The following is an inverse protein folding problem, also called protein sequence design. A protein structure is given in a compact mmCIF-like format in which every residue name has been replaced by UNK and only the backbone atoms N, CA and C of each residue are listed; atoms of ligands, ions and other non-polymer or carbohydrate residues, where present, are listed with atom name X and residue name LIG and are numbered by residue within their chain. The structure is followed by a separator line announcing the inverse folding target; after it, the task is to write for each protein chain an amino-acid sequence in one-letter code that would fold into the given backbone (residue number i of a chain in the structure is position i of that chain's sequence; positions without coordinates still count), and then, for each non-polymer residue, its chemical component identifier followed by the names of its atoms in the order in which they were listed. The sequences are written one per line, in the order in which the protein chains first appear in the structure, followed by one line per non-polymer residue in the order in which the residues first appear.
data_IF_954103229066
#
_entry.id   IF_954103229066
#
_cell.length_a   1.000
_cell.length_b   1.000
_cell.length_c   1.000
_cell.angle_alpha   90.00
_cell.angle_beta   90.00
_cell.angle_gamma   90.00
#
_symmetry.space_group_name_H-M   'P 1'
#
loop_
_entity.id
_entity.type
_entity.pdbx_description
1 polymer ?
#
# COMPACT_ATOMS: atom_id res chain seq x y z
N UNK A 1 -11.26 8.94 14.82
CA UNK A 1 -11.13 8.46 13.04
C UNK A 1 -9.93 8.27 12.97
N UNK A 2 -9.25 7.53 12.21
CA UNK A 2 -7.64 7.13 11.41
C UNK A 2 -7.64 9.09 10.59
N UNK A 3 -6.58 9.57 10.68
CA UNK A 3 -6.60 10.58 9.86
C UNK A 3 -5.36 10.17 8.49
N UNK A 4 -4.65 8.84 8.87
CA UNK A 4 -3.94 8.91 8.02
C UNK A 4 -4.69 7.61 7.04
N UNK A 5 -4.15 6.60 6.26
CA UNK A 5 -4.55 5.50 5.22
C UNK A 5 -3.45 5.11 4.53
N UNK A 6 -2.48 4.67 5.31
CA UNK A 6 -1.25 4.25 4.43
C UNK A 6 -1.78 2.89 3.54
N UNK A 7 -0.98 3.39 2.19
CA UNK A 7 -1.08 2.13 1.03
C UNK A 7 -0.41 0.78 1.29
N UNK A 8 -0.86 -0.19 1.79
CA UNK A 8 -0.44 -1.73 1.53
C UNK A 8 0.58 -1.93 -0.11
N UNK A 9 1.23 -1.87 -0.46
CA UNK A 9 2.30 -2.20 -1.46
C UNK A 9 2.72 -3.37 -1.75
N UNK A 10 2.15 -4.34 -1.93
CA UNK A 10 2.91 -5.66 -2.55
C UNK A 10 3.50 -5.44 -3.63
N UNK A 11 5.13 -5.75 -3.59
CA UNK A 11 5.40 -5.72 -4.97
C UNK A 11 6.94 -6.63 -4.55
N UNK A 12 7.24 -7.34 -6.35
CA UNK A 12 7.85 -8.63 -6.20
C UNK A 12 9.22 -7.70 -7.52
N UNK A 13 10.18 -8.54 -7.81
CA UNK A 13 11.36 -8.31 -9.01
C UNK A 13 10.63 -8.71 -10.05
N UNK A 14 9.72 -10.13 -10.02
CA UNK A 14 9.41 -10.42 -11.27
C UNK A 14 8.00 -11.38 -10.73
N UNK A 15 7.32 -11.83 -11.96
CA UNK A 15 6.20 -12.65 -11.76
C UNK A 15 6.03 -13.71 -10.80
N UNK A 16 4.96 -14.06 -10.44
CA UNK A 16 5.16 -15.22 -9.96
C UNK A 16 5.60 -15.50 -8.17
N UNK A 17 5.10 -14.67 -8.23
CA UNK A 17 5.98 -14.51 -6.46
C UNK A 17 4.58 -14.37 -5.51
N UNK A 18 3.75 -14.59 -6.26
CA UNK A 18 2.51 -14.88 -4.63
C UNK A 18 1.54 -13.72 -4.77
N UNK A 19 2.16 -12.41 -5.34
CA UNK A 19 1.19 -10.98 -4.61
C UNK A 19 -0.48 -11.14 -4.82
N UNK A 20 -0.62 -11.37 -6.13
CA UNK A 20 -2.41 -11.96 -6.46
C UNK A 20 -3.10 -12.82 -5.36
N UNK A 21 -2.16 -14.00 -5.07
CA UNK A 21 -2.71 -14.55 -3.83
C UNK A 21 -2.47 -13.70 -2.40
N UNK A 22 -1.75 -12.82 -2.07
CA UNK A 22 -1.61 -12.16 -0.98
C UNK A 22 -2.54 -11.44 -0.79
N UNK A 23 -2.98 -10.46 -1.80
CA UNK A 23 -3.70 -9.51 -2.61
C UNK A 23 -5.42 -10.07 -2.13
N UNK A 24 -5.58 -11.22 -2.75
CA UNK A 24 -6.65 -11.78 -2.73
C UNK A 24 -7.02 -12.54 -1.13
N UNK A 25 -6.04 -12.81 -0.06
CA UNK A 25 -6.39 -13.27 1.22
C UNK A 25 -6.26 -12.00 1.98
N UNK A 26 -5.70 -11.14 1.85
CA UNK A 26 -6.10 -9.44 2.49
C UNK A 26 -7.49 -9.13 2.63
N UNK A 27 -7.71 -9.14 0.97
CA UNK A 27 -9.19 -8.90 0.29
C UNK A 27 -10.24 -9.68 0.95
N UNK A 28 -10.06 -10.75 1.91
CA UNK A 28 -11.49 -11.97 1.87
C UNK A 28 -11.12 -11.55 3.48
N UNK A 29 -10.54 -10.70 4.08
CA UNK A 29 -10.10 -10.60 5.44
C UNK A 29 -10.59 -9.41 5.70
N UNK A 30 -11.07 -8.45 4.92
CA UNK A 30 -11.56 -6.69 4.52
C UNK A 30 -12.69 -6.88 4.71
N UNK A 31 -13.44 -5.23 5.39
CA UNK A 31 -14.88 -5.42 5.09
C UNK A 31 -15.06 -4.46 4.32
N UNK A 32 -16.25 -4.91 3.30
CA UNK A 32 -16.23 -4.26 2.18
C UNK A 32 -15.11 -4.15 1.29
N UNK A 33 -14.69 -5.04 0.72
CA UNK A 33 -13.85 -5.20 -0.16
C UNK A 33 -14.33 -4.65 -1.82
N UNK A 34 -13.75 -4.39 -2.58
CA UNK A 34 -13.93 -3.86 -3.80
C UNK A 34 -12.76 -4.31 -4.51
N UNK A 35 -12.48 -5.22 -5.21
CA UNK A 35 -11.19 -6.26 -6.18
C UNK A 35 -11.54 -5.20 -7.78
N UNK A 36 -10.40 -4.27 -7.90
CA UNK A 36 -10.09 -3.47 -9.39
C UNK A 36 -9.26 -4.30 -9.88
N UNK A 37 -9.62 -5.26 -10.65
CA UNK A 37 -8.55 -6.19 -11.83
C UNK A 37 -7.31 -5.06 -13.04
N UNK A 38 -8.27 -5.33 -13.99
CA UNK A 38 -7.74 -4.81 -14.90
C UNK A 38 -7.79 -3.30 -15.56
N UNK A 39 -8.78 -3.05 -15.27
CA UNK A 39 -8.74 -1.16 -15.58
C UNK A 39 -10.19 -0.23 -15.18
N UNK A 40 -9.66 0.50 -14.53
CA UNK A 40 -10.88 1.08 -13.44
C UNK A 40 -10.63 2.75 -14.60
N UNK A 41 -11.55 3.56 -14.70
CA UNK A 41 -11.78 5.00 -14.95
C UNK A 41 -11.43 5.68 -13.21
N UNK A 42 -10.97 6.86 -13.72
CA UNK A 42 -10.77 7.65 -12.34
C UNK A 42 -12.42 7.97 -11.76
N UNK A 43 -13.14 8.33 -12.43
CA UNK A 43 -14.50 8.29 -12.43
C UNK A 43 -15.22 7.55 -11.84
N UNK A 44 -14.97 6.01 -12.22
CA UNK A 44 -15.75 4.93 -11.33
C UNK A 44 -15.18 5.25 -9.94
N UNK A 45 -13.35 5.27 -9.96
CA UNK A 45 -12.83 4.84 -8.86
C UNK A 45 -13.11 6.26 -7.64
N UNK A 46 -13.59 7.31 -7.83
CA UNK A 46 -13.52 8.18 -6.92
C UNK A 46 -15.52 8.09 -6.44
N UNK A 47 -15.95 7.53 -7.22
CA UNK A 47 -17.71 7.22 -7.26
C UNK A 47 -17.87 6.02 -6.48
N UNK A 48 -16.87 4.85 -6.53
CA UNK A 48 -16.75 3.80 -5.59
C UNK A 48 -16.44 3.90 -4.12
N UNK A 49 -15.06 5.05 -3.92
CA UNK A 49 -15.40 5.27 -2.88
C UNK A 49 -16.53 6.34 -2.24
N UNK A 50 -16.51 7.35 -2.42
CA UNK A 50 -17.49 7.86 -2.41
C UNK A 50 -19.18 7.07 -1.11
N UNK A 51 -19.46 6.30 -2.43
CA UNK A 51 -20.51 5.18 -1.83
C UNK A 51 -20.28 4.55 -0.92
N UNK A 52 -19.52 3.36 -1.18
CA UNK A 52 -19.25 2.29 -0.68
C UNK A 52 -18.01 2.14 0.46
N UNK A 53 -17.49 3.48 0.69
CA UNK A 53 -16.18 3.88 1.52
C UNK A 53 -15.76 2.22 1.55
N UNK A 54 -15.04 1.25 0.65
CA UNK A 54 -14.38 0.09 0.47
C UNK A 54 -12.96 0.35 0.97
N UNK A 55 -12.41 -0.83 1.32
CA UNK A 55 -10.89 -1.55 1.25
C UNK A 55 -10.67 -1.61 -0.41
N UNK A 56 -10.15 -0.65 -1.32
CA UNK A 56 -9.64 -1.31 -2.41
C UNK A 56 -8.20 -2.12 -2.42
N UNK A 57 -8.86 -2.72 -3.89
CA UNK A 57 -7.47 -3.78 -4.43
C UNK A 57 -7.03 -3.87 -5.53
N UNK A 58 -6.00 -2.81 -5.99
CA UNK A 58 -5.80 -2.80 -7.34
C UNK A 58 -4.85 -3.52 -7.82
N UNK A 59 -4.62 -4.71 -8.34
CA UNK A 59 -3.99 -5.62 -9.06
C UNK A 59 -3.32 -5.16 -10.61
N UNK A 60 -2.18 -5.30 -10.31
CA UNK A 60 -0.95 -5.02 -11.77
C UNK A 60 -0.96 -3.17 -12.02
N UNK A 61 -0.65 -2.63 -10.94
CA UNK A 61 -0.77 -0.91 -10.88
C UNK A 61 0.20 -0.89 -11.69
N UNK A 62 1.41 -1.21 -11.81
CA UNK A 62 2.26 -0.59 -12.86
C UNK A 62 2.19 -0.47 -13.87
N UNK A 63 1.28 -1.23 -14.35
CA UNK A 63 0.43 -1.43 -15.86
C UNK A 63 -0.66 -0.09 -15.75
N UNK A 64 -1.35 0.01 -14.92
CA UNK A 64 -2.84 0.97 -14.96
C UNK A 64 -2.14 2.09 -14.51
N UNK A 65 -1.17 2.66 -13.32
CA UNK A 65 -0.73 3.95 -13.00
C UNK A 65 0.01 4.59 -14.02
N UNK A 66 0.90 4.00 -14.90
CA UNK A 66 1.29 4.65 -16.14
C UNK A 66 0.69 5.23 -16.78
N UNK A 67 0.01 4.94 -17.75
CA UNK A 67 -1.28 4.87 -18.41
C UNK A 67 -2.30 5.83 -17.99
N UNK A 68 -2.58 6.03 -16.51
CA UNK A 68 -3.47 6.50 -15.57
C UNK A 68 -3.11 7.55 -14.63
N UNK A 69 -2.29 8.66 -14.90
CA UNK A 69 -1.59 9.40 -13.82
C UNK A 69 -3.13 10.56 -12.93
N UNK A 70 -4.18 10.44 -13.80
CA UNK A 70 -5.16 10.85 -12.98
C UNK A 70 -5.99 10.02 -11.58
N UNK A 71 -5.32 8.72 -12.16
CA UNK A 71 -5.68 7.33 -11.15
C UNK A 71 -4.99 7.53 -10.05
N UNK A 72 -3.74 7.56 -10.15
CA UNK A 72 -2.72 8.07 -9.31
C UNK A 72 -2.99 9.20 -8.25
N UNK A 73 -2.98 10.21 -9.08
CA UNK A 73 -3.84 11.39 -8.18
C UNK A 73 -4.82 10.90 -6.98
N UNK A 74 -5.82 10.53 -7.58
CA UNK A 74 -6.63 9.70 -6.55
C UNK A 74 -6.35 8.95 -5.85
N UNK A 75 -5.36 8.26 -5.47
CA UNK A 75 -4.52 7.21 -5.19
C UNK A 75 -4.12 7.96 -3.90
N UNK A 76 -3.46 8.69 -3.74
CA UNK A 76 -2.39 9.73 -3.48
C UNK A 76 -3.30 10.53 -2.58
N UNK A 77 -3.89 11.44 -3.17
CA UNK A 77 -5.29 11.99 -2.29
C UNK A 77 -5.72 11.67 -0.86
N UNK A 78 -6.04 10.16 -0.75
CA UNK A 78 -6.96 9.32 -0.52
C UNK A 78 -5.64 9.02 0.73
N UNK A 79 -4.57 9.36 0.96
CA UNK A 79 -3.84 9.11 1.51
C UNK A 79 -4.08 9.45 3.43
N UNK A 80 -4.13 11.17 3.17
CA UNK A 80 -4.86 11.70 4.67
C UNK A 80 -6.05 12.60 3.91
N UNK A 81 -6.82 12.16 5.13
CA UNK A 81 -8.32 12.14 5.43
C UNK A 81 -8.61 13.81 5.19
N UNK A 82 -7.64 14.51 5.42
CA UNK A 82 -7.90 16.02 5.21
C UNK A 82 -7.94 16.46 3.45
N UNK A 83 -7.31 15.80 2.75
CA UNK A 83 -6.81 16.39 1.62
C UNK A 83 -7.55 15.34 0.84
N UNK A 84 -8.00 14.10 1.34
CA UNK A 84 -8.81 13.01 0.46
C UNK A 84 -10.16 13.47 -0.46
N UNK A 85 -9.99 14.39 -1.37
CA UNK A 85 -10.99 14.38 -2.26
C UNK A 85 -10.47 15.23 -3.52
N UNK A 86 -11.28 14.58 -4.45
CA UNK A 86 -11.49 15.18 -6.16
C UNK A 86 -12.86 16.10 -5.73
N UNK A 87 -12.35 17.01 -7.32
CA UNK A 87 -13.38 17.75 -7.37
C UNK A 87 -13.58 17.55 -8.87
N UNK A 88 -14.86 17.08 -9.20
CA UNK A 88 -15.26 17.51 -11.04
C UNK A 88 -16.44 18.65 -11.28
N UNK A 89 -16.31 18.90 -12.50
CA UNK A 89 -17.35 20.15 -12.81
C UNK A 89 -18.36 18.87 -13.40
N UNK A 90 -19.59 19.23 -12.99
CA UNK A 90 -21.03 18.58 -13.70
C UNK A 90 -20.95 19.49 -15.42
N UNK A 91 -20.61 19.16 -16.49
CA UNK A 91 -20.81 19.67 -17.68
C UNK A 91 -22.20 19.85 -18.56
N UNK A 92 -23.16 19.60 -17.53
CA UNK A 92 -24.47 20.33 -17.78
C UNK A 92 -24.77 21.60 -16.56
N UNK A 93 -24.38 21.50 -15.50
CA UNK A 93 -24.69 22.07 -14.70
C UNK A 93 -23.71 23.58 -14.35
N UNK A 94 -22.64 23.58 -14.56
CA UNK A 94 -21.08 24.43 -13.90
C UNK A 94 -21.04 24.20 -12.46
N UNK A 95 -21.73 23.51 -12.06
CA UNK A 95 -21.66 23.13 -10.48
C UNK A 95 -20.35 21.90 -10.17
N UNK A 96 -19.34 22.36 -9.17
CA UNK A 96 -18.11 21.87 -8.45
C UNK A 96 -18.70 21.01 -7.85
N UNK A 97 -18.84 19.33 -8.25
CA UNK A 97 -18.81 18.09 -7.07
C UNK A 97 -17.46 18.16 -6.18
N UNK A 98 -17.78 17.68 -5.09
CA UNK A 98 -16.84 17.13 -4.38
C UNK A 98 -17.21 15.45 -4.20
N UNK A 99 -16.02 14.82 -3.96
CA UNK A 99 -15.99 13.60 -3.74
C UNK A 99 -14.97 13.05 -2.60
N UNK A 100 -15.17 12.32 -2.08
CA UNK A 100 -14.27 11.66 -1.01
C UNK A 100 -13.19 10.62 -1.65
N UNK A 101 -12.14 10.49 -1.37
CA UNK A 101 -11.35 9.62 -1.53
C UNK A 101 -10.56 9.01 -0.75
N UNK A 102 -10.74 9.07 0.49
CA UNK A 102 -9.71 8.64 1.98
C UNK A 102 -10.80 7.14 1.73
N UNK A 103 -9.74 6.12 1.50
CA UNK A 103 -10.16 4.65 2.06
C UNK A 103 -8.64 3.98 1.72
N UNK A 104 -9.29 2.52 2.46
CA UNK A 104 -7.48 1.81 2.74
C UNK A 104 -7.63 1.26 1.10
N UNK A 105 -6.08 0.87 0.91
CA UNK A 105 -5.85 0.29 -0.25
C UNK A 105 -5.03 -0.48 -0.03
N UNK A 106 -4.92 -1.65 -0.82
CA UNK A 106 -4.14 -2.85 -1.11
C UNK A 106 -3.54 -2.31 -2.74
N UNK A 107 -2.33 -2.24 -3.11
CA UNK A 107 -1.91 -2.14 -4.26
C UNK A 107 -1.00 -3.21 -4.80
N UNK A 108 -0.74 -3.91 -5.83
CA UNK A 108 0.24 -4.72 -6.16
C UNK A 108 0.58 -4.67 -7.51
N UNK A 109 1.99 -4.99 -7.33
CA UNK A 109 2.73 -4.83 -8.43
C UNK A 109 4.06 -5.41 -9.23
N UNK A 110 4.55 -5.30 -10.39
CA UNK A 110 5.70 -5.73 -10.17
C UNK A 110 6.67 -4.47 -9.85
N UNK A 111 8.19 -4.60 -9.28
CA UNK A 111 8.69 -3.78 -8.75
C UNK A 111 9.65 -2.82 -9.81
N UNK A 112 8.71 -1.64 -10.38
CA UNK A 112 9.38 -1.43 -11.43
C UNK A 112 9.59 0.21 -11.01
N UNK A 113 10.38 0.95 -12.10
CA UNK A 113 10.72 2.14 -11.57
C UNK A 113 9.28 3.37 -12.16
N UNK A 114 8.32 2.19 -12.72
CA UNK A 114 7.22 3.11 -13.08
C UNK A 114 6.45 3.32 -12.04
N UNK A 115 6.30 3.04 -10.31
CA UNK A 115 5.67 3.58 -9.37
C UNK A 115 6.12 4.36 -9.17
N UNK A 116 5.79 5.70 -9.01
CA UNK A 116 6.31 6.79 -8.24
C UNK A 116 7.13 6.90 -6.99
N UNK A 117 7.45 7.81 -6.69
CA UNK A 117 8.17 7.80 -5.30
C UNK A 117 7.26 8.48 -4.72
N UNK A 118 6.29 9.54 -4.95
CA UNK A 118 4.68 9.81 -4.56
C UNK A 118 3.80 9.03 -3.89
N UNK A 119 3.97 7.85 -4.48
CA UNK A 119 3.02 6.56 -4.07
C UNK A 119 3.94 5.88 -2.71
N UNK A 120 4.97 5.36 -3.42
CA UNK A 120 6.15 4.93 -2.49
C UNK A 120 6.07 5.39 -1.34
N UNK A 121 6.14 6.15 -0.99
CA UNK A 121 6.47 7.29 0.32
C UNK A 121 5.26 7.04 0.95
N UNK A 122 3.85 7.06 0.55
CA UNK A 122 2.90 6.56 1.35
C UNK A 122 2.24 5.10 1.59
N UNK A 123 3.25 4.46 1.44
CA UNK A 123 2.90 3.09 1.33
C UNK A 123 3.89 2.26 2.31
N UNK A 124 3.52 1.15 2.76
CA UNK A 124 4.21 -0.01 3.65
C UNK A 124 4.17 -1.00 2.54
N UNK A 125 5.63 -1.11 2.72
CA UNK A 125 5.96 -2.09 1.62
C UNK A 125 5.98 -3.84 1.85
N UNK A 126 5.25 -4.56 1.19
CA UNK A 126 5.90 -5.82 1.44
C UNK A 126 6.28 -6.35 0.22
N UNK A 127 7.71 -6.68 0.19
CA UNK A 127 8.39 -6.96 -1.07
C UNK A 127 8.45 -8.54 -1.06
N UNK A 128 7.63 -9.29 -2.07
CA UNK A 128 7.76 -10.78 -2.10
C UNK A 128 8.48 -11.20 -2.96
N UNK A 129 9.15 -12.66 -2.67
CA UNK A 129 9.97 -13.15 -3.41
C UNK A 129 9.18 -14.61 -4.58
N UNK A 130 10.21 -15.08 -5.15
CA UNK A 130 9.58 -16.53 -5.82
C UNK A 130 10.19 -17.43 -5.01
N UNK A 131 9.54 -18.17 -4.57
CA UNK A 131 9.32 -19.73 -4.20
C UNK A 131 11.04 -20.42 -4.23
N UNK A 132 11.78 -20.47 -3.11
CA UNK A 132 13.29 -21.23 -3.85
C UNK A 132 12.50 -23.10 -3.76
N UNK A 133 13.43 -23.55 -4.64
CA UNK A 133 13.23 -25.04 -4.82
C UNK A 133 13.05 -26.12 -3.91
N UNK A 134 13.74 -25.53 -2.47
CA UNK A 134 13.85 -26.36 -1.60
C UNK A 134 12.69 -25.65 -0.09
N UNK A 135 12.03 -24.92 -0.58
CA UNK A 135 10.95 -24.77 -0.07
C UNK A 135 9.69 -25.59 -0.20
N UNK A 136 8.30 -25.53 0.65
CA UNK A 136 7.43 -25.81 0.18
C UNK A 136 6.27 -24.58 0.81
N UNK A 137 5.06 -24.64 -0.06
CA UNK A 137 4.12 -23.86 -0.16
C UNK A 137 3.21 -24.74 0.10
N UNK A 138 1.83 -24.52 0.92
CA UNK A 138 0.58 -25.17 1.07
C UNK A 138 -0.37 -24.67 -0.40
N UNK A 139 -0.86 -25.33 -0.79
CA UNK A 139 -1.39 -25.21 -2.12
C UNK A 139 -2.97 -24.65 -1.43
N UNK A 140 -2.85 -23.26 -2.32
CA UNK A 140 -4.22 -22.81 -1.36
C UNK A 140 -5.65 -22.72 -2.28
N UNK A 141 -6.26 -23.55 -1.91
CA UNK A 141 -7.62 -23.55 -2.83
C UNK A 141 -8.53 -22.62 -1.93
N UNK A 142 -9.13 -21.82 -2.32
CA UNK A 142 -10.29 -20.67 -2.62
C UNK A 142 -11.57 -21.11 -1.64
N UNK A 143 -12.12 -22.20 -2.64
CA UNK A 143 -13.55 -22.77 -2.02
C UNK A 143 -13.34 -23.22 -0.54
N UNK A 144 -12.08 -23.58 -0.32
CA UNK A 144 -11.78 -24.39 1.23
C UNK A 144 -11.84 -23.14 2.10
N UNK A 145 -10.86 -22.54 1.81
CA UNK A 145 -10.47 -21.03 2.19
C UNK A 145 -11.32 -20.10 2.71
N UNK A 146 -12.21 -20.06 1.75
CA UNK A 146 -13.62 -19.00 1.78
C UNK A 146 -14.68 -19.13 3.30
N UNK A 147 -14.98 -20.19 3.77
CA UNK A 147 -15.28 -20.24 5.24
C UNK A 147 -14.79 -19.49 6.30
N UNK A 148 -13.47 -20.12 6.26
CA UNK A 148 -12.01 -19.45 7.43
C UNK A 148 -12.20 -17.90 7.06
N UNK A 149 -12.13 -17.60 6.08
CA UNK A 149 -11.65 -16.39 5.69
C UNK A 149 -12.88 -15.23 6.50
N UNK A 150 -14.42 -15.87 6.14
CA UNK A 150 -15.55 -15.01 6.13
C UNK A 150 -15.88 -15.31 7.85
N UNK A 151 -15.35 -16.37 8.65
CA UNK A 151 -15.29 -16.77 10.31
C UNK A 151 -14.27 -15.83 10.66
N UNK A 152 -12.94 -15.31 10.04
CA UNK A 152 -12.21 -14.21 10.42
C UNK A 152 -12.21 -13.17 10.26
N UNK A 153 -13.21 -12.38 9.32
CA UNK A 153 -13.85 -11.20 8.98
C UNK A 153 -14.82 -10.97 9.86
N UNK A 154 -15.27 -11.58 10.52
CA UNK A 154 -16.57 -11.26 11.43
C UNK A 154 -15.98 -11.42 12.99
N UNK A 155 -14.75 -12.38 13.14
CA UNK A 155 -13.96 -11.68 14.64
C UNK A 155 -13.28 -10.65 14.40
N UNK A 156 -12.63 -10.34 13.12
CA UNK A 156 -11.96 -8.78 13.00
C UNK A 156 -12.83 -7.98 13.19
N UNK A 157 -14.08 -7.97 12.75
CA UNK A 157 -14.81 -6.60 12.60
C UNK A 157 -15.51 -6.69 14.26
N UNK A 158 -16.29 -8.02 14.49
CA UNK A 158 -16.48 -7.43 16.40
C UNK A 158 -15.54 -6.97 17.13
N UNK A 159 -14.02 -7.96 16.98
CA UNK A 159 -12.91 -6.78 17.83
C UNK A 159 -12.83 -5.83 17.38
N UNK A 160 -12.81 -4.90 16.14
CA UNK A 160 -12.85 -3.65 15.96
C UNK A 160 -14.05 -2.60 16.43
N UNK A 161 -15.20 -3.46 16.61
CA UNK A 161 -16.17 -2.71 17.42
C UNK A 161 -15.98 -2.29 18.60
N UNK A 162 -15.73 -3.66 19.52
CA UNK A 162 -15.27 -3.49 20.91
C UNK A 162 -14.19 -3.15 21.05
N UNK A 163 -13.37 -2.60 20.72
CA UNK A 163 -12.23 -1.88 21.01
C UNK A 163 -12.77 0.02 20.81
N UNK A 164 -13.19 0.09 19.76
CA UNK A 164 -14.20 1.50 20.03
C UNK A 164 -14.78 1.43 20.96
N UNK A 165 -16.03 0.81 21.14
CA UNK A 165 -16.88 0.50 22.09
C UNK A 165 -16.56 0.94 23.55
N UNK A 166 -15.36 0.18 23.90
CA UNK A 166 -14.97 0.32 25.34
C UNK A 166 -13.57 1.42 25.22
N UNK A 167 -13.21 2.26 24.49
CA UNK A 167 -12.43 2.80 24.35
C UNK A 167 -10.82 2.43 24.12
N UNK A 168 -10.63 1.14 24.24
CA UNK A 168 -8.99 0.57 24.18
C UNK A 168 -8.21 0.52 22.73
N UNK A 169 -8.79 0.96 21.74
CA UNK A 169 -8.55 1.83 20.69
C UNK A 169 -8.93 3.35 20.62
N UNK A 170 -7.00 3.54 21.25
CA UNK A 170 -7.16 5.28 21.64
C UNK A 170 -5.91 5.75 20.44
N UNK A 171 -6.31 6.66 19.70
CA UNK A 171 -4.89 7.53 19.09
C UNK A 171 -4.28 8.66 19.82
N UNK A 172 -4.61 8.88 20.81
CA UNK A 172 -4.04 9.84 21.66
C UNK A 172 -3.05 9.93 22.70
N UNK A 173 -3.01 8.12 22.74
CA UNK A 173 -1.93 7.24 23.09
C UNK A 173 -0.51 7.51 22.81
N UNK A 174 0.29 7.95 23.63
CA UNK A 174 1.52 8.30 23.19
C UNK A 174 2.60 6.79 23.00
N UNK A 175 3.01 6.62 21.63
CA UNK A 175 3.72 5.64 21.42
C UNK A 175 5.15 6.03 21.15
N UNK A 176 6.03 5.74 21.88
CA UNK A 176 7.36 5.78 21.39
C UNK A 176 8.18 5.32 20.47
N UNK A 177 8.37 6.52 19.27
CA UNK A 177 8.79 6.38 18.23
C UNK A 177 10.33 5.48 18.28
N UNK A 178 10.37 4.56 17.23
CA UNK A 178 11.98 4.44 17.27
C UNK A 178 13.00 4.87 16.45
N UNK A 179 14.01 5.17 17.11
CA UNK A 179 15.33 6.16 16.49
C UNK A 179 15.60 6.06 15.14
N UNK A 180 15.20 4.71 14.12
CA UNK A 180 15.42 4.84 12.79
C UNK A 180 14.20 5.60 12.35
N UNK A 181 13.35 5.87 13.19
CA UNK A 181 11.84 6.75 11.83
C UNK A 181 11.95 7.80 12.14
N UNK A 182 12.95 8.71 11.34
CA UNK A 182 13.23 10.05 11.72
C UNK A 182 12.02 10.67 10.72
N UNK A 183 11.70 10.50 9.58
CA UNK A 183 10.90 10.90 8.54
C UNK A 183 9.54 10.98 9.12
N UNK A 184 8.76 12.46 9.09
CA UNK A 184 7.21 11.90 9.63
C UNK A 184 6.70 11.31 8.57
N UNK A 185 6.53 11.46 7.65
CA UNK A 185 5.74 10.37 6.81
C UNK A 185 5.84 9.13 6.65
N UNK A 186 6.88 8.37 7.19
CA UNK A 186 6.87 7.14 8.02
C UNK A 186 6.37 6.90 9.20
N UNK A 187 6.39 7.77 10.30
CA UNK A 187 5.62 8.19 11.39
C UNK A 187 4.57 7.89 11.14
N UNK A 188 3.76 8.79 9.73
CA UNK A 188 2.14 9.43 9.31
C UNK A 188 1.52 7.73 9.09
N UNK A 189 2.14 6.81 8.27
CA UNK A 189 2.12 5.78 7.44
C UNK A 189 1.97 4.72 8.37
N UNK A 190 2.65 4.36 9.66
CA UNK A 190 3.06 3.65 10.83
C UNK A 190 2.24 3.69 11.91
N UNK A 191 1.92 4.81 12.30
CA UNK A 191 1.06 5.38 13.15
C UNK A 191 -0.64 4.31 13.46
N UNK A 192 -1.09 4.35 12.42
CA UNK A 192 -2.43 3.90 12.68
C UNK A 192 -2.09 2.43 12.84
N UNK A 193 -1.25 1.55 12.06
CA UNK A 193 -0.55 0.34 12.77
C UNK A 193 -0.08 -0.09 14.34
N UNK A 194 0.74 0.82 14.66
CA UNK A 194 0.86 0.64 16.06
C UNK A 194 -0.04 0.93 16.79
N UNK A 195 -0.83 1.68 17.13
CA UNK A 195 -2.13 1.99 17.81
C UNK A 195 -3.12 0.84 17.97
N UNK A 196 -3.17 -0.04 16.50
CA UNK A 196 -4.02 -1.14 16.12
C UNK A 196 -2.87 -2.20 16.85
N UNK A 197 -2.07 -2.94 16.89
CA UNK A 197 -1.09 -3.39 17.05
C UNK A 197 -1.00 -2.85 19.06
N UNK A 198 -0.87 -1.78 19.22
CA UNK A 198 -1.04 -1.84 21.08
C UNK A 198 -2.40 -2.39 21.69
N UNK A 199 -3.53 -1.79 20.77
CA UNK A 199 -4.95 -2.25 21.23
C UNK A 199 -4.91 -3.68 21.59
N UNK A 200 -3.73 -4.33 21.00
CA UNK A 200 -3.89 -6.24 20.75
C UNK A 200 -2.54 -6.54 21.64
N UNK A 201 -2.04 -5.73 22.41
CA UNK A 201 -1.09 -6.02 23.77
C UNK A 201 0.61 -5.62 22.91
N UNK A 202 1.44 -5.21 24.05
CA UNK A 202 2.42 -4.89 23.95
C UNK A 202 3.38 -5.88 22.69
N UNK A 203 3.55 -6.77 22.95
CA UNK A 203 4.02 -7.92 21.67
C UNK A 203 3.62 -7.94 20.54
N UNK A 204 2.57 -7.22 20.51
CA UNK A 204 2.00 -7.03 18.90
C UNK A 204 2.74 -6.03 18.46
N UNK A 205 2.74 -4.70 19.53
CA UNK A 205 3.45 -3.45 19.56
C UNK A 205 5.03 -3.68 19.21
N UNK A 206 5.68 -4.52 19.69
CA UNK A 206 6.88 -5.01 19.60
C UNK A 206 7.54 -5.55 18.23
N UNK A 207 6.25 -6.01 17.88
CA UNK A 207 6.40 -7.01 16.59
C UNK A 207 6.48 -5.53 15.18
N UNK A 208 5.33 -4.94 15.42
CA UNK A 208 5.53 -4.17 14.90
C UNK A 208 6.21 -2.99 14.36
N UNK A 209 7.00 -2.50 15.78
CA UNK A 209 8.10 -1.66 15.78
C UNK A 209 9.06 -2.28 15.22
N UNK A 210 9.40 -3.59 15.14
CA UNK A 210 10.42 -4.48 14.07
C UNK A 210 10.05 -4.20 12.81
N UNK A 211 9.12 -4.60 12.46
CA UNK A 211 8.44 -5.14 11.32
C UNK A 211 8.86 -3.38 10.06
N UNK A 212 8.75 -2.07 10.93
CA UNK A 212 8.68 -1.08 10.63
C UNK A 212 10.27 -0.70 10.18
N UNK A 213 11.19 -1.48 10.93
CA UNK A 213 12.63 -1.21 10.30
C UNK A 213 12.88 -1.94 9.00
N UNK A 214 12.55 -3.32 9.26
CA UNK A 214 12.75 -4.06 7.12
C UNK A 214 11.65 -2.99 6.47
N UNK A 215 10.59 -2.09 6.64
CA UNK A 215 10.27 -1.60 5.77
C UNK A 215 11.19 -0.01 5.50
N UNK A 216 11.66 0.58 6.24
CA UNK A 216 12.87 1.48 6.28
C UNK A 216 13.73 0.91 5.29
N UNK A 217 14.46 0.25 5.64
CA UNK A 217 15.26 -0.48 5.00
C UNK A 217 15.28 -0.86 3.83
N UNK A 218 14.01 -1.39 3.48
CA UNK A 218 13.26 -1.53 2.07
C UNK A 218 13.46 -0.57 0.69
N UNK A 219 12.91 0.67 1.50
CA UNK A 219 12.82 1.94 1.04
C UNK A 219 14.19 2.74 0.41
N UNK A 220 14.87 2.44 1.71
CA UNK A 220 16.22 3.26 1.48
C UNK A 220 17.11 2.49 0.69
N UNK A 221 16.88 1.04 0.69
CA UNK A 221 17.64 0.23 -0.77
C UNK A 221 17.17 0.37 -1.93
N UNK A 222 15.53 0.77 -2.22
CA UNK A 222 15.05 1.49 -3.72
C UNK A 222 15.65 2.55 -3.74
N UNK A 223 15.88 3.61 -3.15
CA UNK A 223 16.64 4.90 -3.21
C UNK A 223 18.03 4.77 -3.81
N UNK A 224 18.76 3.77 -3.03
CA UNK A 224 20.16 3.30 -3.37
C UNK A 224 20.09 3.13 -5.30
N UNK A 225 19.05 1.90 -5.30
CA UNK A 225 19.22 1.28 -6.74
C UNK A 225 19.19 2.18 -7.28
N UNK A 226 17.97 3.23 -7.55
CA UNK A 226 17.75 4.53 -8.23
C UNK A 226 18.78 5.25 -8.54
N UNK A 227 19.49 6.10 -7.28
CA UNK A 227 20.73 6.40 -7.18
C UNK A 227 21.66 5.85 -8.64
N UNK A 228 21.81 4.65 -7.90
CA UNK A 228 23.16 3.88 -8.86
C UNK A 228 22.81 4.02 -10.76
N UNK A 229 21.62 3.57 -10.84
CA UNK A 229 20.77 3.71 -11.98
C UNK A 229 21.35 5.46 -12.93
N UNK A 230 20.82 5.89 -12.09
CA UNK A 230 21.12 7.25 -12.49
C UNK A 230 22.59 7.51 -12.44
N UNK A 231 23.20 7.34 -11.76
CA UNK A 231 24.88 8.02 -11.59
C UNK A 231 25.60 7.16 -13.18
N UNK A 232 25.13 5.99 -13.20
CA UNK A 232 25.66 5.02 -14.25
C UNK A 232 24.81 5.47 -15.69
N UNK A 233 23.72 6.24 -15.56
CA UNK A 233 23.21 6.73 -16.88
C UNK A 233 24.25 7.89 -17.16
N UNK A 234 24.27 8.80 -15.82
CA UNK A 234 25.03 9.84 -16.25
C UNK A 234 26.62 9.67 -17.59
N UNK A 235 27.45 8.78 -16.29
CA UNK A 235 28.47 8.42 -17.01
C UNK A 235 28.71 7.63 -18.69
N UNK A 236 27.16 6.88 -18.86
CA UNK A 236 26.77 6.53 -20.22
C UNK A 236 27.14 8.00 -21.58
N UNK A 237 26.09 8.98 -20.86
CA UNK A 237 25.97 9.78 -21.43
C UNK A 237 27.17 10.39 -21.96
N UNK A 238 28.04 11.11 -20.70
CA UNK A 238 29.41 11.66 -20.29
C UNK A 238 30.30 10.91 -21.53
N UNK A 239 30.26 10.11 -21.47
CA UNK A 239 31.17 9.45 -22.27
C UNK A 239 30.81 8.94 -24.03
N UNK A 240 29.73 9.54 -24.19
CA UNK A 240 28.82 9.21 -25.12
C UNK A 240 29.08 7.37 -25.54
N UNK A 241 29.07 6.54 -25.03
CA UNK A 241 29.15 5.09 -25.26
C UNK A 241 27.93 4.56 -24.69
N UNK A 242 27.99 3.20 -25.61
CA UNK A 242 26.44 2.32 -25.46
C UNK A 242 27.10 1.31 -24.23
N UNK A 243 28.17 0.95 -24.15
CA UNK A 243 28.61 -0.31 -23.22
C UNK A 243 30.06 0.52 -22.75
N UNK A 244 30.16 -0.37 -21.57
CA UNK A 244 31.53 -0.10 -20.61
C UNK A 244 31.98 -1.31 -19.95
N UNK A 245 32.81 -1.66 -19.82
CA UNK A 245 33.52 -3.12 -19.38
C UNK A 245 33.63 -2.99 -17.63
N UNK A 246 33.29 -3.81 -17.08
CA UNK A 246 33.06 -4.10 -14.98
C UNK A 246 34.48 -3.37 -14.99
N UNK A 247 35.45 -3.21 -16.12
CA UNK A 247 37.04 -2.53 -15.44
C UNK A 247 36.93 -1.15 -15.59
N UNK A 248 35.57 -0.58 -16.15
CA UNK A 248 36.18 1.31 -16.64
C UNK A 248 34.61 1.62 -15.50
N UNK A 249 34.11 1.08 -15.45
CA UNK A 249 33.13 1.23 -14.30
C UNK A 249 33.64 1.37 -12.99
#
# INVERSE_FOLDING_TARGET
ELFVSPICLITSPQSNCGKSLLTTVMMEMCNRSFPITASITEAAMFRIIEECMPTIALDEADLNLQKNPALQGILNAGHMRSTAWTFRCDPNNSFVEKFKTFCPKIISGIRSTQIRDTLTNRSIILSMRRKRKNESCECFLYSEARQAFAQIRRKIKRASIDAIENGSFDLTETIKWPVWMDDGRARDNWNPLFHIALTAGQQWLDRAIEASRDDEDTLAQIDYEKQLLTELLEIFEENEKDYFTTSEL
#
